data_IF_851790034354
#
_entry.id   IF_851790034354
#
_cell.length_a   1.000
_cell.length_b   1.000
_cell.length_c   1.000
_cell.angle_alpha   90.00
_cell.angle_beta   90.00
_cell.angle_gamma   90.00
#
_symmetry.space_group_name_H-M   'P 1'
#
loop_
_entity.id
_entity.type
_entity.pdbx_description
1 polymer ?
#
# COMPACT_ATOMS: atom_id res chain seq x y z
N UNK A 1 -27.06 28.74 3.04
CA UNK A 1 -26.79 27.44 4.14
C UNK A 1 -25.68 27.17 4.75
N UNK A 2 -25.79 27.56 5.74
CA UNK A 2 -23.99 27.96 6.50
C UNK A 2 -23.32 26.04 6.63
N UNK A 3 -22.31 26.41 5.92
CA UNK A 3 -21.59 25.45 5.53
C UNK A 3 -21.02 24.55 6.59
N UNK A 4 -20.95 25.36 8.15
CA UNK A 4 -20.65 24.76 9.74
C UNK A 4 -21.94 24.32 10.08
N UNK A 5 -23.01 24.32 9.70
CA UNK A 5 -24.22 23.32 10.61
C UNK A 5 -24.00 21.94 11.08
N UNK A 6 -23.70 21.89 11.82
CA UNK A 6 -23.68 20.34 12.49
C UNK A 6 -24.57 19.42 12.01
N UNK A 7 -25.14 19.72 11.00
CA UNK A 7 -26.16 18.63 10.04
C UNK A 7 -25.23 18.17 9.01
N UNK A 8 -24.49 19.41 8.70
CA UNK A 8 -23.79 19.06 7.30
C UNK A 8 -22.63 18.52 7.33
N UNK A 9 -21.94 18.78 8.36
CA UNK A 9 -20.68 18.08 9.16
C UNK A 9 -21.03 16.16 9.09
N UNK A 10 -22.30 16.10 9.71
CA UNK A 10 -22.65 14.81 10.08
C UNK A 10 -23.02 14.17 8.58
N UNK A 11 -23.76 14.62 8.05
CA UNK A 11 -24.11 14.04 6.46
C UNK A 11 -22.75 13.85 6.06
N UNK A 12 -22.11 14.66 5.75
CA UNK A 12 -20.36 14.10 5.37
C UNK A 12 -19.40 13.46 5.88
N UNK A 13 -19.47 13.52 7.25
CA UNK A 13 -19.00 12.23 7.68
C UNK A 13 -19.08 10.86 7.48
N UNK A 14 -20.52 11.26 7.46
CA UNK A 14 -21.14 9.56 7.04
C UNK A 14 -20.92 9.34 5.89
N UNK A 15 -20.87 10.13 4.65
CA UNK A 15 -20.96 9.63 3.60
C UNK A 15 -19.41 9.46 3.45
N UNK A 16 -18.43 9.87 3.97
CA UNK A 16 -16.81 9.91 3.96
C UNK A 16 -17.05 7.97 4.58
N UNK A 17 -17.60 8.15 5.95
CA UNK A 17 -17.55 6.99 6.45
C UNK A 17 -17.94 5.61 5.79
N UNK A 18 -18.78 5.89 4.60
CA UNK A 18 -19.88 5.25 3.62
C UNK A 18 -18.73 4.44 2.63
N UNK A 19 -18.11 5.54 1.78
CA UNK A 19 -17.60 5.85 1.10
C UNK A 19 -16.05 4.75 1.64
N UNK A 20 -15.63 4.78 2.48
CA UNK A 20 -14.02 3.78 3.19
C UNK A 20 -14.90 3.07 3.37
N UNK A 21 -16.06 2.38 3.74
CA UNK A 21 -16.50 1.09 4.06
C UNK A 21 -16.76 0.21 2.73
N UNK A 22 -17.17 1.05 1.53
CA UNK A 22 -17.65 0.47 -0.02
C UNK A 22 -16.13 0.10 -0.52
N UNK A 23 -14.79 0.69 -0.79
CA UNK A 23 -13.71 0.71 -0.65
C UNK A 23 -13.07 -0.40 -0.06
N UNK A 24 -13.36 -0.86 1.36
CA UNK A 24 -12.56 -2.05 2.20
C UNK A 24 -13.48 -2.90 2.23
N UNK A 25 -14.95 -2.79 2.15
CA UNK A 25 -15.26 -4.17 1.77
C UNK A 25 -14.83 -5.22 0.86
N UNK A 26 -14.45 -5.26 -0.24
CA UNK A 26 -13.93 -6.02 -1.19
C UNK A 26 -12.71 -6.68 -0.67
N UNK A 27 -11.68 -5.90 0.18
CA UNK A 27 -10.64 -6.74 0.94
C UNK A 27 -11.38 -7.39 1.77
N UNK A 28 -12.37 -7.37 2.70
CA UNK A 28 -12.60 -8.41 3.96
C UNK A 28 -13.28 -9.44 3.29
N UNK A 29 -14.29 -9.04 2.30
CA UNK A 29 -14.92 -10.69 1.25
C UNK A 29 -13.93 -11.24 0.56
N UNK A 30 -13.09 -10.74 -0.36
CA UNK A 30 -11.79 -11.26 -0.82
C UNK A 30 -11.29 -12.81 0.18
N UNK A 31 -10.76 -11.57 1.31
CA UNK A 31 -10.33 -12.53 2.19
C UNK A 31 -10.88 -13.16 2.99
N UNK A 32 -12.17 -12.79 3.37
CA UNK A 32 -13.41 -13.73 3.58
C UNK A 32 -13.38 -15.16 3.09
N UNK A 33 -13.54 -15.16 1.70
CA UNK A 33 -13.24 -16.14 0.78
C UNK A 33 -12.45 -16.92 1.18
N UNK A 34 -10.62 -16.70 1.35
CA UNK A 34 -9.57 -17.34 1.88
C UNK A 34 -9.97 -17.73 3.05
N UNK A 35 -10.23 -17.01 3.61
CA UNK A 35 -10.40 -17.91 5.31
C UNK A 35 -11.14 -19.05 5.36
N UNK A 36 -12.60 -18.52 4.48
CA UNK A 36 -13.36 -19.77 4.65
C UNK A 36 -13.00 -21.50 4.30
N UNK A 37 -12.53 -20.59 2.75
CA UNK A 37 -12.13 -21.96 1.95
C UNK A 37 -11.08 -22.73 2.83
N UNK A 38 -10.19 -21.93 3.35
CA UNK A 38 -9.26 -23.33 4.57
C UNK A 38 -10.13 -23.73 5.49
N UNK A 39 -10.79 -22.89 6.39
CA UNK A 39 -11.45 -23.90 7.52
C UNK A 39 -12.72 -24.71 7.06
N UNK A 40 -13.34 -24.29 5.32
CA UNK A 40 -13.73 -25.94 5.09
C UNK A 40 -13.17 -27.44 4.60
N UNK A 41 -11.90 -26.59 5.42
CA UNK A 41 -11.13 -28.03 4.87
C UNK A 41 -10.13 -28.14 2.97
N UNK A 42 -10.86 -27.27 2.49
CA UNK A 42 -10.06 -27.06 0.86
C UNK A 42 -8.34 -26.76 1.07
N UNK A 43 -7.91 -27.26 -0.46
CA UNK A 43 -5.90 -27.28 -0.53
C UNK A 43 -6.06 -25.78 -0.66
N UNK A 44 -5.40 -25.08 -0.73
CA UNK A 44 -5.06 -23.51 -1.10
C UNK A 44 -3.13 -23.83 -0.67
N UNK A 45 -2.53 -23.75 -1.68
CA UNK A 45 -1.28 -23.59 -1.57
C UNK A 45 -0.73 -22.44 -2.12
N UNK A 46 -0.43 -22.05 -0.72
CA UNK A 46 0.06 -20.44 -0.67
C UNK A 46 1.35 -20.35 -1.78
N UNK A 47 2.35 -20.87 -1.38
CA UNK A 47 3.01 -20.92 -2.13
C UNK A 47 3.57 -20.70 -3.58
N UNK A 48 2.55 -21.61 -4.44
CA UNK A 48 1.84 -21.79 -5.91
C UNK A 48 1.48 -20.24 -5.98
N UNK A 49 0.80 -20.27 -5.27
CA UNK A 49 -0.16 -18.69 -6.30
C UNK A 49 0.54 -17.83 -5.57
N UNK A 50 0.97 -17.33 -4.44
CA UNK A 50 2.37 -16.18 -4.52
C UNK A 50 3.31 -16.29 -5.21
N UNK A 51 3.73 -17.68 -5.96
CA UNK A 51 4.32 -17.87 -7.43
C UNK A 51 4.12 -16.92 -8.61
N UNK A 52 3.09 -17.29 -8.75
CA UNK A 52 2.19 -16.91 -9.86
C UNK A 52 1.58 -15.21 -9.87
N UNK A 53 1.15 -14.90 -8.74
CA UNK A 53 1.10 -13.34 -8.27
C UNK A 53 2.53 -12.49 -8.40
N UNK A 54 3.66 -12.65 -7.74
CA UNK A 54 4.77 -12.25 -7.85
C UNK A 54 5.58 -11.93 -9.12
N UNK A 55 5.36 -13.55 -10.00
CA UNK A 55 6.12 -13.66 -11.03
C UNK A 55 5.91 -13.26 -12.22
N UNK A 56 4.13 -12.49 -12.63
CA UNK A 56 3.29 -12.72 -13.69
C UNK A 56 2.07 -11.24 -13.08
N UNK A 57 1.60 -11.85 -12.46
CA UNK A 57 0.27 -10.81 -12.11
C UNK A 57 0.89 -9.46 -11.59
N UNK A 58 1.79 -9.41 -10.57
CA UNK A 58 2.33 -7.83 -9.98
C UNK A 58 2.86 -7.21 -10.59
N UNK A 59 3.60 -7.49 -11.47
CA UNK A 59 4.44 -6.96 -12.48
C UNK A 59 4.10 -6.31 -13.63
N UNK A 60 2.97 -7.27 -14.48
CA UNK A 60 1.43 -6.47 -15.25
C UNK A 60 0.78 -5.80 -14.53
N UNK A 61 0.84 -5.56 -13.16
CA UNK A 61 -0.09 -4.23 -12.68
C UNK A 61 0.94 -3.02 -12.59
N UNK A 62 2.24 -3.32 -12.01
CA UNK A 62 2.91 -2.36 -11.59
C UNK A 62 3.13 -1.24 -13.27
N UNK A 63 3.59 -2.10 -14.15
CA UNK A 63 4.14 -1.69 -15.40
C UNK A 63 2.68 -0.95 -15.61
N UNK A 64 1.81 -1.18 -16.25
CA UNK A 64 0.64 -1.22 -16.61
C UNK A 64 0.07 -0.01 -15.61
N UNK A 65 -0.18 -0.09 -14.43
CA UNK A 65 -0.19 1.41 -14.01
C UNK A 65 0.52 2.60 -13.99
N UNK A 66 1.66 2.47 -14.07
CA UNK A 66 2.79 3.19 -13.75
C UNK A 66 2.42 3.82 -15.63
N UNK A 67 2.47 3.08 -16.52
CA UNK A 67 2.77 3.69 -18.21
C UNK A 67 0.94 4.31 -18.33
N UNK A 68 -0.24 4.27 -17.52
CA UNK A 68 -1.05 5.00 -17.49
C UNK A 68 -1.13 6.39 -16.95
N UNK A 69 0.07 6.35 -16.35
CA UNK A 69 -0.42 7.58 -15.42
C UNK A 69 0.18 8.90 -16.31
N UNK A 70 -0.62 10.12 -16.09
CA UNK A 70 -0.29 11.67 -16.49
C UNK A 70 0.27 12.36 -15.70
N UNK A 71 1.09 12.92 -15.62
CA UNK A 71 1.85 13.64 -14.48
C UNK A 71 2.79 15.01 -15.42
N UNK A 72 2.35 16.12 -14.76
CA UNK A 72 3.14 17.20 -14.84
C UNK A 72 4.81 16.93 -14.55
N UNK A 73 5.61 17.94 -15.24
CA UNK A 73 7.19 17.90 -14.45
C UNK A 73 7.02 18.72 -13.21
N UNK A 74 6.58 19.11 -12.77
CA UNK A 74 5.95 20.18 -11.78
C UNK A 74 5.60 19.41 -10.35
N UNK A 75 4.61 18.83 -10.70
CA UNK A 75 3.52 18.06 -10.18
C UNK A 75 4.45 16.95 -9.39
N UNK A 76 5.12 16.31 -10.26
CA UNK A 76 6.52 15.19 -10.34
C UNK A 76 7.61 15.82 -9.50
N UNK A 77 8.12 16.79 -9.56
CA UNK A 77 8.99 17.00 -8.84
C UNK A 77 8.45 17.16 -7.04
N UNK A 78 7.42 18.06 -7.29
CA UNK A 78 7.54 18.25 -5.56
C UNK A 78 6.66 17.28 -5.13
N UNK A 79 5.83 16.16 -5.44
CA UNK A 79 5.44 15.76 -4.75
C UNK A 79 6.11 14.47 -4.52
N UNK A 80 7.18 14.25 -5.19
CA UNK A 80 8.14 13.01 -4.94
C UNK A 80 9.30 13.25 -4.45
N UNK A 81 9.75 14.40 -4.38
CA UNK A 81 10.52 15.03 -3.02
C UNK A 81 10.12 15.01 -2.03
N UNK A 82 9.02 15.20 -1.73
CA UNK A 82 8.45 14.99 -0.37
C UNK A 82 7.81 13.66 0.11
N UNK A 83 7.91 12.61 -1.21
CA UNK A 83 7.28 11.43 -0.82
C UNK A 83 8.60 10.52 -0.53
N UNK A 84 9.75 10.75 -1.04
CA UNK A 84 11.00 10.49 -0.86
C UNK A 84 11.50 10.93 0.63
N UNK A 85 11.46 12.10 0.76
CA UNK A 85 11.86 12.26 2.22
C UNK A 85 10.91 11.54 3.31
N UNK A 86 9.64 11.76 3.07
CA UNK A 86 8.73 11.00 3.89
C UNK A 86 8.94 9.51 4.43
N UNK A 87 9.29 8.86 2.85
CA UNK A 87 9.88 7.16 3.28
C UNK A 87 10.71 7.17 4.27
N UNK A 88 12.24 8.08 3.98
CA UNK A 88 13.17 8.19 4.41
C UNK A 88 13.42 8.32 6.06
N UNK A 89 12.16 9.68 6.40
CA UNK A 89 11.50 9.53 7.86
C UNK A 89 10.95 8.13 8.58
N UNK A 90 9.81 7.68 7.58
CA UNK A 90 9.51 6.51 8.62
C UNK A 90 10.66 5.45 8.25
N UNK A 91 11.57 5.27 8.06
CA UNK A 91 12.51 4.08 7.45
C UNK A 91 13.34 4.23 8.22
N UNK A 92 14.04 5.58 8.91
CA UNK A 92 14.67 5.68 10.29
C UNK A 92 14.40 5.96 11.61
N UNK A 93 12.73 6.02 11.51
CA UNK A 93 12.14 6.22 12.70
C UNK A 93 11.83 4.90 13.02
N UNK A 94 11.08 4.21 12.26
CA UNK A 94 10.84 2.52 11.88
C UNK A 94 11.95 1.81 12.27
N UNK A 95 13.24 2.06 11.95
CA UNK A 95 14.44 1.33 12.12
C UNK A 95 14.63 1.62 13.78
N UNK A 96 14.27 2.48 14.07
CA UNK A 96 15.10 3.08 15.73
C UNK A 96 14.21 2.25 16.60
N UNK A 97 12.43 2.51 15.92
CA UNK A 97 12.14 2.03 17.19
C UNK A 97 11.65 0.36 17.32
N UNK A 98 11.86 0.10 16.21
CA UNK A 98 11.68 -2.28 15.66
C UNK A 98 12.78 -1.96 17.02
N UNK A 99 14.29 -1.21 16.69
CA UNK A 99 15.44 -1.58 17.28
C UNK A 99 15.40 -1.55 19.11
N UNK A 100 14.77 -0.52 19.32
CA UNK A 100 14.50 -0.37 20.62
C UNK A 100 13.58 -1.41 21.24
N UNK A 101 12.51 -1.73 20.38
CA UNK A 101 11.62 -2.80 20.99
C UNK A 101 12.04 -4.58 20.63
N UNK A 102 13.30 -4.74 19.90
CA UNK A 102 13.80 -5.83 20.28
C UNK A 102 13.37 -6.81 18.51
N UNK A 103 12.54 -5.82 18.06
CA UNK A 103 11.99 -6.68 16.74
C UNK A 103 12.41 -6.95 15.79
N UNK A 104 12.24 -7.93 14.98
CA UNK A 104 12.86 -8.29 13.60
C UNK A 104 12.51 -7.09 12.69
N UNK A 105 13.80 -6.00 11.88
CA UNK A 105 14.15 -5.78 11.19
C UNK A 105 13.19 -6.06 9.62
N UNK A 106 13.95 -7.18 9.05
CA UNK A 106 13.16 -7.95 8.40
C UNK A 106 11.70 -7.91 8.04
N UNK A 107 11.38 -8.47 9.19
CA UNK A 107 9.76 -8.68 9.57
C UNK A 107 8.99 -7.58 9.79
N UNK A 108 9.23 -6.22 10.14
CA UNK A 108 7.98 -5.25 10.27
C UNK A 108 8.65 -4.33 9.87
N UNK A 109 10.15 -4.12 9.47
CA UNK A 109 10.49 -2.31 8.85
C UNK A 109 9.28 -2.27 7.47
N UNK A 110 9.76 -3.50 6.61
CA UNK A 110 8.80 -3.09 5.62
C UNK A 110 7.07 -2.62 5.74
N UNK A 111 6.10 -3.70 7.03
CA UNK A 111 5.69 -3.46 6.91
C UNK A 111 4.84 -2.10 7.52
N UNK A 112 6.10 -1.60 8.15
CA UNK A 112 5.53 0.09 8.65
C UNK A 112 6.02 0.77 7.57
N UNK A 113 6.72 0.63 6.45
CA UNK A 113 7.15 1.66 5.07
C UNK A 113 6.29 1.80 4.43
N UNK A 114 5.24 -0.08 4.00
CA UNK A 114 4.70 0.07 2.70
C UNK A 114 3.28 -0.10 3.24
N UNK A 115 2.80 1.01 2.74
CA UNK A 115 0.95 1.20 2.75
C UNK A 115 0.36 0.53 1.49
N UNK A 116 -1.24 0.06 1.55
CA UNK A 116 -2.37 -0.14 0.40
C UNK A 116 -2.19 0.89 -0.24
N UNK A 117 -1.56 1.43 -0.56
CA UNK A 117 -1.66 3.66 -1.27
C UNK A 117 -2.32 2.45 -3.21
N UNK A 118 -2.45 1.44 -3.22
CA UNK A 118 -3.21 1.18 -4.54
C UNK A 118 -4.36 0.89 -4.14
N UNK A 119 -4.63 -0.26 -3.44
CA UNK A 119 -5.67 -0.72 -3.14
C UNK A 119 -7.11 0.17 -2.73
N UNK A 120 -6.42 1.03 -1.56
CA UNK A 120 -7.25 1.72 -0.97
C UNK A 120 -6.80 3.29 -0.99
N UNK A 121 -5.52 3.45 -1.42
CA UNK A 121 -5.38 5.12 -1.36
C UNK A 121 -5.64 5.57 -2.69
N UNK A 122 -5.78 5.03 -3.59
CA UNK A 122 -5.87 5.39 -4.95
C UNK A 122 -7.19 5.65 -5.16
N UNK A 123 -8.49 5.18 -4.77
CA UNK A 123 -9.67 5.29 -4.86
C UNK A 123 -10.12 6.33 -3.87
N UNK A 124 -9.58 6.41 -2.58
CA UNK A 124 -9.77 7.28 -1.57
C UNK A 124 -9.42 8.72 -1.60
N UNK A 125 -8.32 8.51 -2.91
CA UNK A 125 -7.75 10.05 -3.38
C UNK A 125 -8.77 10.74 -4.36
N UNK A 126 -9.37 9.66 -5.10
CA UNK A 126 -10.05 10.24 -6.59
C UNK A 126 -11.94 10.44 -5.52
N UNK A 127 -12.32 9.44 -4.60
CA UNK A 127 -13.68 9.83 -4.15
C UNK A 127 -13.31 11.48 -3.45
N UNK A 128 -12.42 11.43 -2.59
CA UNK A 128 -12.24 12.48 -1.62
C UNK A 128 -11.60 13.85 -2.48
N UNK A 129 -10.95 14.01 -3.12
CA UNK A 129 -9.93 14.96 -4.17
C UNK A 129 -10.20 14.94 -5.55
N UNK A 130 -11.14 14.26 -6.45
CA UNK A 130 -11.11 14.19 -7.75
C UNK A 130 -10.30 13.41 -8.63
N UNK A 131 -9.94 14.00 -9.73
CA UNK A 131 -8.74 13.71 -10.62
C UNK A 131 -7.38 14.24 -10.08
N UNK A 132 -7.74 15.49 -9.60
CA UNK A 132 -6.20 16.26 -9.01
C UNK A 132 -5.75 14.80 -8.02
N UNK A 133 -6.34 14.73 -6.94
CA UNK A 133 -6.17 13.61 -5.86
C UNK A 133 -5.61 12.46 -6.63
N UNK A 134 -6.29 11.83 -7.65
CA UNK A 134 -5.81 10.18 -8.32
C UNK A 134 -4.36 10.95 -8.85
N UNK A 135 -4.21 11.96 -9.43
CA UNK A 135 -3.10 12.29 -10.36
C UNK A 135 -1.76 12.04 -8.84
N UNK A 136 -2.03 12.75 -7.96
CA UNK A 136 -1.26 13.13 -6.89
C UNK A 136 -0.39 11.45 -6.34
N UNK A 137 -2.18 10.99 -6.17
CA UNK A 137 -2.04 9.58 -5.56
C UNK A 137 -0.90 8.18 -6.53
N UNK A 138 -1.38 8.40 -7.70
CA UNK A 138 -0.34 7.66 -8.64
C UNK A 138 1.31 7.91 -8.40
N UNK A 139 1.49 8.94 -8.20
CA UNK A 139 3.36 9.84 -8.12
C UNK A 139 3.65 9.07 -6.57
N UNK A 140 2.48 9.15 -5.45
CA UNK A 140 3.11 8.51 -4.46
C UNK A 140 3.25 7.02 -4.44
N UNK A 141 2.27 6.23 -5.32
CA UNK A 141 2.12 4.63 -5.29
C UNK A 141 3.15 4.21 -6.11
N UNK A 142 3.37 5.07 -7.21
CA UNK A 142 4.68 4.68 -8.07
C UNK A 142 6.24 4.84 -7.33
N UNK A 143 6.64 5.98 -6.15
CA UNK A 143 7.52 6.08 -6.09
C UNK A 143 7.41 4.88 -4.64
N UNK A 144 6.52 4.53 -3.89
CA UNK A 144 6.45 3.72 -2.79
C UNK A 144 6.65 2.31 -3.93
N UNK A 145 6.44 2.00 -4.88
CA UNK A 145 6.51 0.68 -5.66
C UNK A 145 7.87 0.71 -6.06
N UNK A 146 8.41 1.55 -6.24
CA UNK A 146 9.79 1.35 -6.78
C UNK A 146 10.70 1.00 -5.25
N UNK A 147 10.44 1.68 -4.53
CA UNK A 147 11.09 1.57 -2.72
C UNK A 147 11.20 0.43 -2.70
N UNK A 148 9.46 0.24 -2.39
CA UNK A 148 9.20 -1.26 -2.33
C UNK A 148 9.60 -2.88 -3.09
N UNK A 149 9.58 -2.61 -4.40
CA UNK A 149 10.08 -3.57 -5.18
C UNK A 149 12.08 -3.64 -5.30
N UNK A 150 12.47 -2.14 -4.93
CA UNK A 150 13.92 -2.46 -4.37
C UNK A 150 14.44 -2.81 -3.09
N UNK A 151 14.05 -1.76 -2.45
CA UNK A 151 14.97 -1.92 -1.14
C UNK A 151 14.15 -2.82 -0.20
N UNK A 152 12.85 -2.87 -0.22
CA UNK A 152 11.71 -3.51 0.58
C UNK A 152 12.71 -5.16 0.04
N UNK A 153 11.98 -5.72 -0.91
CA UNK A 153 12.20 -6.90 -1.20
C UNK A 153 14.25 -7.15 -0.69
N UNK A 154 15.18 -6.60 -0.98
CA UNK A 154 16.04 -6.35 -0.19
C UNK A 154 16.24 -7.35 1.05
N UNK A 155 15.46 -6.22 2.12
CA UNK A 155 15.68 -6.15 3.14
C UNK A 155 14.85 -7.25 3.59
N UNK A 156 13.36 -7.47 3.30
CA UNK A 156 12.74 -9.12 3.53
C UNK A 156 13.97 -10.58 3.22
N UNK A 157 14.54 -9.96 1.96
CA UNK A 157 15.45 -11.40 1.33
C UNK A 157 16.77 -11.78 2.31
N UNK A 158 16.67 -10.43 3.56
CA UNK A 158 17.56 -10.71 4.28
C UNK A 158 19.03 -10.33 4.27
N UNK A 159 18.92 -8.75 3.52
CA UNK A 159 20.14 -9.09 2.58
C UNK A 159 20.85 -9.96 1.48
N UNK A 160 21.78 -9.37 0.79
CA UNK A 160 22.21 -10.65 -0.22
C UNK A 160 22.38 -9.71 -1.60
N UNK A 161 23.49 -10.14 -2.20
CA UNK A 161 24.32 -8.95 -3.49
C UNK A 161 23.04 -8.37 -4.30
N UNK A 162 23.12 -7.27 -4.51
CA UNK A 162 22.08 -6.70 -5.86
C UNK A 162 21.89 -7.32 -6.83
N UNK A 163 22.86 -8.30 -7.05
CA UNK A 163 22.56 -9.33 -8.53
C UNK A 163 21.67 -9.72 -8.24
N UNK A 164 20.81 -10.22 -7.58
CA UNK A 164 19.64 -11.43 -6.69
C UNK A 164 18.29 -10.19 -7.08
N UNK A 165 18.46 -8.88 -7.05
CA UNK A 165 17.36 -8.13 -6.77
C UNK A 165 16.73 -7.80 -8.18
N UNK A 166 18.14 -7.60 -9.23
CA UNK A 166 17.66 -7.88 -10.85
C UNK A 166 17.13 -8.85 -11.87
N UNK A 167 16.98 -10.19 -10.65
CA UNK A 167 16.11 -11.56 -10.97
C UNK A 167 14.95 -11.25 -10.72
N UNK A 168 14.08 -10.59 -10.07
CA UNK A 168 12.57 -10.42 -9.32
C UNK A 168 12.28 -9.91 -10.54
N UNK A 169 11.28 -10.35 -11.11
CA UNK A 169 10.36 -9.75 -12.06
C UNK A 169 9.75 -8.23 -11.75
N UNK A 170 9.66 -7.93 -10.71
CA UNK A 170 8.83 -6.80 -10.07
C UNK A 170 9.85 -5.58 -10.81
N UNK A 171 11.29 -5.74 -10.46
CA UNK A 171 12.29 -4.65 -10.26
C UNK A 171 12.46 -4.13 -11.75
N UNK A 172 12.26 -4.67 -12.97
CA UNK A 172 11.71 -4.76 -14.51
C UNK A 172 10.92 -4.04 -14.48
N UNK A 173 9.89 -4.91 -14.18
CA UNK A 173 8.13 -4.30 -14.71
C UNK A 173 8.39 -2.87 -14.33
N UNK A 174 8.75 -2.33 -12.91
CA UNK A 174 8.69 -0.71 -12.33
C UNK A 174 9.47 -0.06 -12.95
N UNK A 175 10.59 -0.15 -13.54
CA UNK A 175 11.89 0.56 -14.22
C UNK A 175 11.14 0.78 -15.44
N UNK A 176 10.67 -0.36 -16.08
CA UNK A 176 10.10 -0.12 -17.66
C UNK A 176 8.80 1.05 -17.71
N UNK A 177 7.90 0.77 -16.33
CA UNK A 177 6.86 0.74 -16.02
C UNK A 177 7.27 2.86 -15.93
N UNK A 178 8.27 3.02 -15.69
CA UNK A 178 9.02 3.95 -14.95
C UNK A 178 9.11 4.93 -16.31
N UNK A 179 9.98 4.14 -17.30
CA UNK A 179 10.29 4.46 -18.50
C UNK A 179 9.47 5.43 -19.70
N UNK A 180 8.18 4.28 -19.40
CA UNK A 180 7.11 4.36 -20.00
C UNK A 180 6.50 6.05 -19.53
N UNK A 181 6.33 6.04 -18.44
CA UNK A 181 5.42 7.30 -17.67
C UNK A 181 6.13 8.49 -17.77
N UNK A 182 7.55 8.59 -18.04
CA UNK A 182 8.29 9.84 -18.12
C UNK A 182 8.21 9.81 -19.25
N UNK A 183 8.63 9.26 -20.18
CA UNK A 183 8.21 9.31 -22.04
C UNK A 183 6.92 9.88 -22.61
N UNK A 184 5.82 8.81 -21.20
CA UNK A 184 4.64 9.14 -21.91
C UNK A 184 4.55 8.29 -23.32
N UNK A 185 5.10 7.08 -22.72
CA UNK A 185 4.47 5.83 -24.26
C UNK A 185 3.63 4.89 -24.10
N UNK A 186 3.25 4.36 -24.76
CA UNK A 186 2.00 3.28 -24.47
C UNK A 186 2.13 2.53 -25.26
N UNK A 187 1.79 0.93 -24.78
CA UNK A 187 1.91 -0.25 -26.01
C UNK A 187 0.84 -0.14 -26.74
N UNK A 188 0.79 -0.85 -27.98
CA UNK A 188 0.02 -1.31 -28.46
C UNK A 188 -1.33 -1.79 -28.04
N UNK A 189 -3.09 -1.67 -27.93
CA UNK A 189 -3.88 -2.07 -27.38
C UNK A 189 -4.11 -3.79 -27.16
N UNK A 190 -3.64 -4.59 -27.76
CA UNK A 190 -3.80 -5.96 -28.05
C UNK A 190 -2.75 -6.45 -26.03
N UNK A 191 -1.54 -5.39 -26.71
CA UNK A 191 -0.15 -6.21 -25.46
C UNK A 191 -1.36 -4.87 -24.05
N UNK A 192 -1.82 -4.15 -23.93
CA UNK A 192 -2.23 -3.26 -22.76
C UNK A 192 -3.20 -4.11 -22.50
N UNK A 193 -4.24 -4.35 -23.43
CA UNK A 193 -5.53 -4.93 -22.70
C UNK A 193 -4.86 -6.72 -22.22
N UNK A 194 -3.65 -7.09 -22.78
CA UNK A 194 -3.17 -8.14 -22.09
C UNK A 194 -2.48 -8.72 -21.07
N UNK A 195 -1.62 -7.14 -21.02
CA UNK A 195 -1.15 -7.09 -19.41
C UNK A 195 -1.77 -6.36 -18.23
N UNK A 196 -3.31 -6.13 -18.47
CA UNK A 196 -3.92 -5.12 -17.33
C UNK A 196 -4.43 -6.66 -17.20
N UNK A 197 -5.93 -7.63 -17.66
CA UNK A 197 -5.97 -8.52 -17.64
C UNK A 197 -4.91 -9.58 -16.41
N UNK A 198 -3.70 -9.78 -16.91
CA UNK A 198 -3.09 -10.35 -15.86
C UNK A 198 -2.64 -9.34 -14.80
N UNK A 199 -2.58 -8.14 -14.87
CA UNK A 199 -2.15 -7.47 -13.81
C UNK A 199 -3.98 -7.58 -12.50
N UNK A 200 -5.30 -7.74 -13.15
CA UNK A 200 -6.21 -7.88 -12.76
C UNK A 200 -6.03 -8.86 -11.62
N UNK A 201 -5.82 -9.97 -12.37
CA UNK A 201 -5.60 -11.16 -11.05
C UNK A 201 -4.76 -11.25 -9.68
N UNK A 202 -3.85 -9.54 -10.02
CA UNK A 202 -2.88 -9.72 -8.66
C UNK A 202 -3.93 -9.12 -7.39
N UNK A 203 -4.75 -8.48 -6.98
CA UNK A 203 -5.45 -7.85 -6.29
C UNK A 203 -6.23 -9.08 -5.80
N UNK A 204 -7.01 -9.67 -6.48
CA UNK A 204 -8.38 -10.66 -5.36
C UNK A 204 -7.19 -11.77 -4.94
N UNK A 205 -6.08 -12.08 -5.82
CA UNK A 205 -5.27 -13.30 -5.49
C UNK A 205 -4.61 -12.91 -4.17
N UNK A 206 -3.88 -12.13 -4.17
CA UNK A 206 -3.51 -11.40 -3.10
C UNK A 206 -4.45 -11.18 -1.84
N UNK A 207 -5.71 -10.67 -2.04
CA UNK A 207 -6.84 -10.85 -0.81
C UNK A 207 -7.31 -11.94 -0.66
N UNK A 208 -7.20 -13.20 -1.03
CA UNK A 208 -7.76 -14.96 -0.95
C UNK A 208 -6.57 -15.12 -0.29
N UNK A 209 -5.04 -15.27 -0.53
CA UNK A 209 -4.20 -15.48 0.41
C UNK A 209 -3.83 -14.68 1.82
N UNK A 210 -4.03 -13.48 1.75
CA UNK A 210 -4.17 -12.50 2.76
C UNK A 210 -5.13 -13.88 3.87
N UNK A 211 -6.86 -14.04 2.87
CA UNK A 211 -7.34 -14.62 4.03
C UNK A 211 -7.17 -15.91 4.70
N UNK A 212 -6.29 -17.03 3.79
CA UNK A 212 -6.39 -17.78 4.10
C UNK A 212 -4.98 -17.85 5.01
N UNK A 213 -3.97 -17.04 4.94
CA UNK A 213 -3.05 -16.56 6.21
C UNK A 213 -3.70 -16.27 7.40
N UNK A 214 -4.78 -15.76 7.76
CA UNK A 214 -5.25 -15.07 8.65
C UNK A 214 -6.16 -16.50 9.26
N UNK A 215 -6.55 -17.17 8.53
CA UNK A 215 -7.17 -18.88 8.65
C UNK A 215 -6.07 -19.43 9.87
N UNK A 216 -4.81 -18.96 9.59
CA UNK A 216 -4.07 -19.91 10.37
C UNK A 216 -3.31 -19.05 11.45
N UNK A 217 -4.05 -17.40 11.31
CA UNK A 217 -2.97 -17.07 12.88
C UNK A 217 -3.13 -17.42 14.51
N UNK A 218 -2.15 -17.16 15.11
CA UNK A 218 -2.44 -17.42 16.09
C UNK A 218 -2.81 -16.07 16.65
N UNK A 219 -3.70 -16.41 18.23
CA UNK A 219 -4.67 -14.94 18.85
C UNK A 219 -3.10 -14.79 20.00
N UNK A 220 -2.23 -15.23 19.77
CA UNK A 220 -1.03 -14.56 20.99
C UNK A 220 -0.62 -13.64 20.37
N UNK A 221 -1.00 -12.87 18.86
CA UNK A 221 0.15 -12.01 18.74
C UNK A 221 -0.67 -10.85 18.31
N UNK A 222 -2.22 -10.64 18.49
CA UNK A 222 -3.28 -9.81 18.16
C UNK A 222 -2.43 -8.46 18.89
N UNK A 223 -2.20 -8.00 19.82
CA UNK A 223 -1.73 -7.39 20.40
C UNK A 223 -0.31 -6.56 20.17
N UNK A 224 0.99 -7.25 19.40
CA UNK A 224 1.79 -7.11 19.14
C UNK A 224 1.21 -6.14 17.42
N UNK A 225 0.48 -6.48 16.70
CA UNK A 225 0.07 -6.48 15.60
C UNK A 225 -1.05 -5.27 15.98
N UNK A 226 -1.83 -5.00 16.79
CA UNK A 226 -2.47 -3.67 16.86
C UNK A 226 -1.21 -2.11 17.62
N UNK A 227 -0.10 -2.90 18.03
CA UNK A 227 0.74 -1.78 18.87
C UNK A 227 1.32 -1.03 17.64
N UNK A 228 1.97 -2.16 16.85
CA UNK A 228 2.41 -1.98 15.68
C UNK A 228 1.83 -0.95 14.56
N UNK A 229 0.57 -1.29 14.57
CA UNK A 229 -0.66 -0.73 13.88
C UNK A 229 -0.86 0.53 13.99
N UNK A 230 -0.58 1.15 15.19
CA UNK A 230 -0.72 2.31 15.60
C UNK A 230 0.52 2.71 15.75
N UNK A 231 1.53 2.48 15.95
CA UNK A 231 3.27 3.27 15.51
C UNK A 231 3.09 3.64 14.10
N UNK A 232 2.67 2.34 12.89
CA UNK A 232 2.61 2.62 11.93
C UNK A 232 2.14 4.35 11.67
N UNK A 233 0.74 4.12 12.20
CA UNK A 233 0.06 5.37 11.58
C UNK A 233 0.54 6.39 12.05
N UNK A 234 1.25 6.39 13.85
CA UNK A 234 1.55 7.92 13.77
C UNK A 234 2.97 8.47 13.59
N UNK A 235 3.97 7.25 13.01
CA UNK A 235 5.25 7.36 12.11
C UNK A 235 4.63 7.90 11.12
N UNK A 236 4.40 7.31 9.98
CA UNK A 236 3.71 7.66 8.82
C UNK A 236 2.82 8.82 8.47
N UNK A 237 1.85 9.37 9.46
CA UNK A 237 1.43 10.90 9.52
C UNK A 237 2.51 12.03 10.12
N UNK A 238 3.38 11.48 10.70
CA UNK A 238 3.54 12.69 11.30
C UNK A 238 5.24 13.06 10.07
N UNK A 239 5.65 11.67 9.34
CA UNK A 239 6.05 12.10 8.71
C UNK A 239 5.94 12.43 7.15
N UNK A 240 5.07 12.40 7.03
CA UNK A 240 4.10 12.49 5.37
C UNK A 240 3.75 14.51 6.04
N UNK A 241 3.75 14.40 7.46
CA UNK A 241 3.06 15.91 7.78
C UNK A 241 4.39 16.54 7.57
N UNK A 242 5.37 16.00 8.27
CA UNK A 242 6.76 17.16 8.27
C UNK A 242 7.00 17.18 6.60
N UNK A 243 7.05 16.40 5.74
CA UNK A 243 7.34 16.23 4.63
C UNK A 243 6.69 17.13 3.95
N UNK A 244 5.51 17.08 3.90
CA UNK A 244 4.47 18.04 3.01
C UNK A 244 4.59 19.40 3.28
N UNK A 245 5.05 19.98 4.69
CA UNK A 245 5.17 21.32 5.40
C UNK A 245 6.51 21.41 4.61
N UNK A 246 7.70 20.46 4.77
CA UNK A 246 8.89 21.20 4.64
C UNK A 246 9.11 21.67 2.91
N UNK A 247 8.10 20.79 2.10
CA UNK A 247 8.64 20.97 0.77
C UNK A 247 7.07 21.97 0.19
N UNK A 248 6.74 22.88 1.27
CA UNK A 248 5.17 23.42 1.12
C UNK A 248 3.96 22.96 -0.32
N UNK A 249 4.04 22.10 0.15
CA UNK A 249 3.02 21.79 -0.68
C UNK A 249 2.09 21.95 -0.65
N UNK A 250 0.84 22.50 -2.36
CA UNK A 250 -0.08 23.02 -2.24
C UNK A 250 -1.47 22.18 -1.32
N UNK A 251 -2.49 22.45 -1.02
CA UNK A 251 -3.59 21.54 0.25
C UNK A 251 -3.85 20.45 -0.70
N UNK A 252 -3.99 20.43 -1.67
CA UNK A 252 -4.77 18.54 -2.08
C UNK A 252 -3.32 17.75 -2.12
N UNK A 253 -1.86 18.20 -2.83
CA UNK A 253 -0.94 17.20 -2.44
C UNK A 253 -0.59 16.68 -1.25
N UNK A 254 -0.63 17.78 -0.06
CA UNK A 254 -0.25 17.66 0.90
C UNK A 254 -1.46 16.70 1.96
N UNK A 255 -2.64 17.08 1.43
CA UNK A 255 -3.56 15.74 1.69
C UNK A 255 -3.13 14.36 1.15
N UNK A 256 -3.10 14.44 0.10
CA UNK A 256 -2.74 12.92 -0.54
C UNK A 256 -1.56 12.29 -0.26
N UNK A 257 -0.51 12.92 -0.34
CA UNK A 257 0.70 12.37 0.90
C UNK A 257 0.61 12.24 2.54
N UNK A 258 -0.41 12.62 3.02
CA UNK A 258 -0.53 12.00 4.53
C UNK A 258 -1.35 11.03 4.28
N UNK A 259 -1.93 10.68 3.09
CA UNK A 259 -3.68 9.97 3.10
C UNK A 259 -2.75 8.65 2.59
N UNK A 260 -1.93 9.11 1.57
CA UNK A 260 -1.67 7.74 1.24
C UNK A 260 -0.23 7.17 2.37
N UNK A 261 0.40 7.67 3.02
CA UNK A 261 1.46 7.27 3.90
C UNK A 261 0.25 6.10 4.95
N UNK A 262 -0.91 7.04 4.99
CA UNK A 262 -1.11 7.03 6.24
C UNK A 262 -2.64 5.63 6.17
N UNK A 263 -2.20 4.84 4.83
CA UNK A 263 -2.68 3.77 4.22
C UNK A 263 -2.54 2.05 4.91
N UNK A 264 -3.79 1.63 5.47
CA UNK A 264 -2.77 -0.14 5.74
C UNK A 264 -2.11 -0.11 5.29
N UNK A 265 -1.42 -1.78 6.41
CA UNK A 265 -0.43 -2.12 5.85
C UNK A 265 -0.37 -2.67 4.14
N UNK A 266 0.58 -2.58 3.62
CA UNK A 266 0.26 -3.27 1.73
C UNK A 266 0.37 -4.69 1.90
N UNK A 267 -1.17 -5.81 1.90
CA UNK A 267 -0.97 -7.19 1.37
C UNK A 267 0.47 -7.60 0.70
N UNK A 268 0.75 -6.95 -0.30
CA UNK A 268 2.42 -7.77 -0.72
C UNK A 268 3.04 -7.72 0.42
N UNK A 269 3.41 -6.72 1.44
CA UNK A 269 4.44 -7.22 2.36
C UNK A 269 4.01 -8.69 3.43
N UNK A 270 2.65 -9.08 3.01
CA UNK A 270 2.79 -10.32 3.71
C UNK A 270 3.10 -11.37 2.75
N UNK A 271 2.75 -11.21 1.34
CA UNK A 271 3.32 -12.17 0.47
C UNK A 271 5.19 -12.34 -0.05
N UNK A 272 5.43 -11.23 0.53
CA UNK A 272 6.88 -10.86 0.46
C UNK A 272 7.73 -11.69 1.76
N UNK A 273 7.44 -11.62 2.92
CA UNK A 273 7.23 -12.10 3.96
C UNK A 273 7.25 -13.77 3.90
N UNK A 274 6.38 -14.06 3.44
CA UNK A 274 5.80 -15.94 2.64
C UNK A 274 6.91 -16.46 1.61
N UNK A 275 6.96 -15.27 0.77
CA UNK A 275 8.63 -15.79 0.09
C UNK A 275 9.61 -16.42 0.14
N UNK A 276 9.85 -15.04 0.96
CA UNK A 276 11.78 -15.05 1.56
C UNK A 276 11.91 -15.67 2.90
N UNK A 277 10.81 -15.89 3.35
CA UNK A 277 10.46 -17.01 4.89
C UNK A 277 11.02 -15.88 6.02
N UNK A 278 10.44 -14.89 5.75
CA UNK A 278 10.28 -13.59 6.96
C UNK A 278 9.00 -14.15 8.06
N UNK A 279 8.89 -13.79 9.37
CA UNK A 279 7.42 -14.05 9.91
C UNK A 279 5.93 -13.49 9.46
N UNK A 280 5.69 -14.41 8.03
CA UNK A 280 4.67 -13.96 7.23
C UNK A 280 3.31 -13.83 8.40
N UNK A 281 3.22 -15.14 9.20
CA UNK A 281 2.10 -15.02 10.38
C UNK A 281 1.94 -13.62 11.18
N UNK A 282 2.66 -12.84 11.69
CA UNK A 282 2.98 -11.89 12.20
C UNK A 282 2.32 -10.59 11.04
N UNK A 283 2.64 -10.86 9.57
CA UNK A 283 2.72 -9.67 8.91
C UNK A 283 1.43 -10.20 8.71
N UNK A 284 0.41 -10.92 8.34
CA UNK A 284 -0.66 -10.83 8.01
C UNK A 284 -1.63 -10.57 9.41
N UNK A 285 -1.32 -10.96 10.11
CA UNK A 285 -2.27 -10.31 11.38
C UNK A 285 -1.95 -8.85 11.72
N UNK A 286 -0.60 -8.08 11.40
CA UNK A 286 -0.78 -6.53 11.11
C UNK A 286 -1.51 -6.23 10.20
N UNK A 287 -1.41 -7.03 8.88
CA UNK A 287 -2.30 -6.40 7.64
C UNK A 287 -3.94 -6.15 8.23
N UNK A 288 -4.35 -7.37 8.40
CA UNK A 288 -5.56 -7.03 9.00
C UNK A 288 -6.08 -6.26 10.15
N UNK A 289 -4.88 -6.50 11.01
CA UNK A 289 -5.45 -4.99 12.13
C UNK A 289 -5.02 -3.58 11.46
N UNK A 290 -4.62 -3.44 10.93
CA UNK A 290 -4.48 -2.04 10.61
C UNK A 290 -5.84 -1.74 9.17
N UNK A 291 -5.57 -2.84 8.74
CA UNK A 291 -6.83 -2.95 7.43
C UNK A 291 -8.58 -2.30 8.51
N UNK A 292 -8.70 -2.88 9.63
CA UNK A 292 -9.53 -2.65 10.25
C UNK A 292 -9.58 -1.74 10.78
N UNK A 293 -8.50 -1.25 11.29
CA UNK A 293 -8.08 0.18 11.62
C UNK A 293 -8.45 1.32 11.14
N UNK A 294 -8.10 1.32 9.96
CA UNK A 294 -8.00 2.20 8.30
C UNK A 294 -9.94 2.72 8.67
N UNK A 295 -10.68 1.79 8.86
CA UNK A 295 -12.47 2.14 8.79
C UNK A 295 -12.46 2.94 9.14
N UNK A 296 -11.87 3.82 10.31
CA UNK A 296 -11.77 4.33 11.77
C UNK A 296 -10.82 5.63 11.76
N UNK A 297 -9.73 5.50 11.27
CA UNK A 297 -8.57 6.63 11.02
C UNK A 297 -8.52 7.32 9.59
N UNK A 298 -8.64 6.64 8.44
CA UNK A 298 -9.23 7.30 7.33
C UNK A 298 -10.30 8.73 7.40
N UNK A 299 -11.30 8.04 7.71
CA UNK A 299 -12.64 9.00 7.53
C UNK A 299 -11.94 10.15 8.34
N UNK A 300 -11.16 9.90 9.57
CA UNK A 300 -10.48 10.86 10.94
C UNK A 300 -9.72 11.79 9.98
N UNK A 301 -8.80 11.18 9.52
CA UNK A 301 -7.68 12.11 8.75
C UNK A 301 -8.53 12.94 7.48
N UNK A 302 -8.85 12.34 6.81
CA UNK A 302 -9.90 12.92 5.46
C UNK A 302 -10.87 14.31 5.72
N UNK A 303 -11.27 14.02 7.10
CA UNK A 303 -11.68 15.21 7.93
C UNK A 303 -10.97 16.06 8.65
N UNK A 304 -9.66 16.28 9.00
CA UNK A 304 -8.44 16.70 9.42
C UNK A 304 -8.30 17.29 7.83
N UNK A 305 -7.67 16.87 7.03
CA UNK A 305 -7.13 17.30 5.57
C UNK A 305 -8.12 18.30 5.12
N UNK A 306 -9.44 18.03 5.45
CA UNK A 306 -10.34 18.79 4.18
C UNK A 306 -10.86 20.33 5.32
#
# INVERSE_FOLDING_TARGET
MSINSPHFLQKRALALALTVLEIVTPVFLLAGIGYTWVKLGFEYRVQFVTQIVMTLAVPCLIFVSLMQTEITPKMLTDISMATVMAYLGVAVVGFVVLKAFGLSQRTFLPTLLFGNTGNVGMPLAFFAFGQTGLSYAIVVFAIMAIISFTFGVWLVAGGGGLGKLFKESLIPATLLGGIFMVQGWQTPVFLTNSLTLLGQMAIPLMLITLGVAVARLRPDRLTQAIALALIKLIICSAAAWAAGRYFDLEPVAFAILVLQLTTPVAVTSYLLAEKYGADAQSVAGLVVVSSLMSVLSLPVLITILL
#
